data_IF_596139992802
#
_entry.id   IF_596139992802
#
_cell.length_a   1.000
_cell.length_b   1.000
_cell.length_c   1.000
_cell.angle_alpha   90.00
_cell.angle_beta   90.00
_cell.angle_gamma   90.00
#
_symmetry.space_group_name_H-M   'P 1'
#
loop_
_entity.id
_entity.type
_entity.pdbx_description
1 polymer ?
#
# COMPACT_ATOMS: atom_id res chain seq x y z
N UNK A 1 -44.65 27.89 -70.23
CA UNK A 1 -44.49 28.68 -68.96
C UNK A 1 -43.94 27.81 -67.93
N UNK A 2 -42.28 27.70 -67.77
CA UNK A 2 -41.77 26.67 -67.50
C UNK A 2 -41.57 27.23 -65.83
N UNK A 3 -42.00 25.88 -64.97
CA UNK A 3 -41.57 26.61 -63.42
C UNK A 3 -40.03 25.66 -63.30
N UNK A 4 -38.82 26.78 -62.96
CA UNK A 4 -38.08 26.64 -62.36
C UNK A 4 -37.90 25.71 -60.81
N UNK A 5 -37.77 24.41 -60.32
CA UNK A 5 -37.58 24.26 -58.90
C UNK A 5 -36.14 24.49 -58.40
N UNK A 6 -36.11 25.42 -57.30
CA UNK A 6 -34.89 25.37 -56.91
C UNK A 6 -34.83 24.26 -55.62
N UNK A 7 -34.07 23.72 -55.89
CA UNK A 7 -33.40 22.48 -54.64
C UNK A 7 -32.43 23.05 -53.83
N UNK A 8 -32.95 23.30 -52.66
CA UNK A 8 -31.85 23.79 -51.68
C UNK A 8 -31.33 22.83 -50.90
N UNK A 9 -29.86 22.98 -51.48
CA UNK A 9 -28.77 21.50 -50.63
C UNK A 9 -28.75 22.16 -49.00
N UNK A 10 -29.58 21.48 -47.96
CA UNK A 10 -28.64 22.23 -46.66
C UNK A 10 -27.25 21.23 -46.16
N UNK A 11 -26.49 21.97 -46.08
CA UNK A 11 -24.75 21.65 -45.97
C UNK A 11 -25.27 21.04 -44.33
N UNK A 12 -24.85 19.70 -44.23
CA UNK A 12 -24.75 19.38 -42.46
C UNK A 12 -23.75 19.80 -41.97
N UNK A 13 -23.55 19.99 -40.99
CA UNK A 13 -22.09 20.52 -40.93
C UNK A 13 -22.05 19.36 -39.45
N UNK A 14 -20.85 18.25 -39.63
CA UNK A 14 -20.44 17.71 -38.71
C UNK A 14 -20.24 18.07 -37.70
N UNK A 15 -19.83 18.56 -36.54
CA UNK A 15 -18.92 19.12 -35.76
C UNK A 15 -18.17 17.60 -35.22
N UNK A 16 -16.61 17.58 -35.95
CA UNK A 16 -16.03 16.79 -34.73
C UNK A 16 -15.90 17.24 -33.71
N UNK A 17 -16.47 16.41 -32.79
CA UNK A 17 -15.72 16.19 -31.45
C UNK A 17 -15.13 15.48 -31.51
N UNK A 18 -13.98 16.61 -31.18
CA UNK A 18 -12.62 16.04 -30.45
C UNK A 18 -13.19 15.22 -29.49
N UNK A 19 -12.35 13.54 -29.19
CA UNK A 19 -12.36 12.96 -28.15
C UNK A 19 -11.85 13.47 -26.94
N UNK A 20 -12.62 13.92 -26.36
CA UNK A 20 -11.79 14.41 -24.58
C UNK A 20 -11.58 13.30 -24.27
N UNK A 21 -10.03 13.87 -24.13
CA UNK A 21 -9.19 13.15 -23.46
C UNK A 21 -9.84 12.42 -21.94
N UNK A 22 -9.36 11.17 -22.24
CA UNK A 22 -9.87 10.27 -20.78
C UNK A 22 -9.03 10.61 -19.57
N UNK A 23 -9.29 11.36 -18.60
CA UNK A 23 -8.25 11.42 -17.56
C UNK A 23 -7.85 9.93 -17.61
N UNK A 24 -6.11 9.84 -17.40
CA UNK A 24 -5.17 8.86 -17.63
C UNK A 24 -5.61 8.67 -15.71
N UNK A 25 -5.75 7.38 -16.16
CA UNK A 25 -5.78 6.28 -14.72
C UNK A 25 -4.66 6.67 -14.05
N UNK A 26 -4.23 7.19 -12.93
CA UNK A 26 -3.63 7.46 -11.69
C UNK A 26 -2.70 5.61 -12.02
N UNK A 27 -1.97 6.05 -12.67
CA UNK A 27 -1.24 4.51 -12.32
C UNK A 27 -0.79 4.05 -11.02
N UNK A 28 -0.65 2.73 -10.69
CA UNK A 28 -0.62 2.06 -8.89
C UNK A 28 0.60 2.46 -8.51
N UNK A 29 0.83 2.86 -8.25
CA UNK A 29 2.48 3.51 -7.63
C UNK A 29 2.89 2.65 -6.10
N UNK A 30 4.37 2.20 -6.28
CA UNK A 30 4.86 1.61 -5.46
C UNK A 30 5.70 2.52 -4.07
N UNK A 31 5.60 2.52 -2.99
CA UNK A 31 5.81 3.50 -1.34
C UNK A 31 6.96 2.47 -1.24
N UNK A 32 7.99 2.78 -1.05
CA UNK A 32 9.29 2.45 -0.36
C UNK A 32 9.67 3.53 0.80
N UNK A 33 10.13 2.78 1.85
CA UNK A 33 10.59 3.11 2.78
C UNK A 33 11.91 2.97 2.75
N UNK A 34 12.71 4.22 3.15
CA UNK A 34 14.57 4.40 2.72
C UNK A 34 15.39 4.93 4.06
N UNK A 35 15.63 4.08 4.70
CA UNK A 35 16.39 4.42 5.69
C UNK A 35 17.70 5.79 5.76
N UNK A 36 18.44 5.64 5.03
CA UNK A 36 19.26 6.53 4.41
C UNK A 36 19.10 7.91 4.01
N UNK A 37 17.68 8.03 3.53
CA UNK A 37 17.13 8.90 3.09
C UNK A 37 15.83 9.83 4.07
N UNK A 38 16.11 9.24 4.99
CA UNK A 38 14.50 9.44 6.16
C UNK A 38 13.49 9.93 5.48
N UNK A 39 13.02 8.84 4.84
CA UNK A 39 11.62 9.21 3.70
C UNK A 39 11.07 8.09 3.21
N UNK A 40 10.45 8.50 2.52
CA UNK A 40 8.99 7.29 1.77
C UNK A 40 9.40 7.72 0.29
N UNK A 41 9.97 6.70 -0.42
CA UNK A 41 10.01 6.63 -1.87
C UNK A 41 8.67 6.51 -2.64
N UNK A 42 8.46 6.97 -3.60
CA UNK A 42 7.35 6.88 -4.49
C UNK A 42 7.66 6.48 -6.27
N UNK A 43 7.49 5.25 -6.83
CA UNK A 43 8.21 5.08 -8.21
C UNK A 43 6.74 4.74 -8.68
N UNK A 44 6.80 4.75 -10.17
CA UNK A 44 5.93 3.78 -10.60
C UNK A 44 5.88 2.47 -10.62
N UNK A 45 4.18 1.61 -10.47
CA UNK A 45 4.41 0.39 -10.44
C UNK A 45 4.71 -0.43 -11.44
N UNK A 46 4.51 0.27 -12.61
CA UNK A 46 4.48 -0.54 -14.18
C UNK A 46 6.31 -0.79 -14.31
N UNK A 47 7.03 0.37 -14.20
CA UNK A 47 8.09 0.62 -14.63
C UNK A 47 9.08 0.53 -13.69
N UNK A 48 9.06 0.69 -12.55
CA UNK A 48 9.92 1.10 -11.16
C UNK A 48 10.93 2.92 -12.05
N UNK A 49 10.45 3.54 -12.24
CA UNK A 49 10.60 5.12 -12.13
C UNK A 49 10.65 5.67 -11.14
N UNK A 50 11.34 6.88 -10.77
CA UNK A 50 11.39 7.54 -9.34
C UNK A 50 10.04 8.42 -10.04
N UNK A 51 9.22 8.56 -9.18
CA UNK A 51 8.12 9.52 -8.86
C UNK A 51 8.65 11.22 -8.32
N UNK A 52 8.49 10.89 -7.18
CA UNK A 52 9.58 11.54 -6.26
C UNK A 52 9.61 11.18 -5.00
N UNK A 53 9.73 11.99 -3.88
CA UNK A 53 9.42 11.74 -2.41
C UNK A 53 8.08 11.72 -1.77
N UNK A 54 7.23 10.99 -1.47
CA UNK A 54 6.13 10.91 -1.24
C UNK A 54 5.94 11.71 0.05
N UNK A 55 6.71 10.75 1.40
CA UNK A 55 6.34 11.29 2.77
C UNK A 55 8.21 11.94 3.12
N UNK A 56 8.32 12.95 3.76
CA UNK A 56 9.09 13.02 4.73
C UNK A 56 9.21 14.07 5.53
N UNK A 57 9.87 14.53 6.37
CA UNK A 57 9.95 15.35 7.67
C UNK A 57 8.61 14.71 8.99
N UNK A 58 8.87 15.92 9.89
CA UNK A 58 7.97 15.43 10.82
C UNK A 58 8.39 14.91 11.83
N UNK A 59 10.16 14.83 11.91
CA UNK A 59 10.62 13.86 12.82
C UNK A 59 11.15 12.69 12.57
N UNK A 60 10.51 12.20 11.13
CA UNK A 60 10.98 11.09 10.59
C UNK A 60 12.42 10.75 10.28
N UNK A 61 12.35 9.52 11.00
CA UNK A 61 14.47 8.97 10.86
C UNK A 61 13.77 7.98 10.96
N UNK A 62 14.89 6.76 9.95
CA UNK A 62 14.76 6.09 9.56
C UNK A 62 13.07 5.27 9.85
N UNK A 63 12.21 5.41 8.53
CA UNK A 63 11.27 5.32 8.46
C UNK A 63 11.35 3.43 8.03
N UNK A 64 10.00 2.57 8.63
CA UNK A 64 10.12 1.01 8.16
C UNK A 64 8.46 1.37 8.08
N UNK A 65 7.85 0.42 8.80
CA UNK A 65 6.29 -0.10 8.72
C UNK A 65 5.62 1.25 7.61
N UNK A 66 5.07 0.91 6.61
CA UNK A 66 4.28 1.45 6.02
C UNK A 66 2.60 0.80 5.92
N UNK A 67 1.51 1.77 6.15
CA UNK A 67 0.67 1.73 6.30
C UNK A 67 -0.95 2.84 5.48
N UNK A 68 -2.05 2.96 4.69
CA UNK A 68 -2.95 3.83 4.90
C UNK A 68 -3.88 3.41 5.94
N UNK A 69 -3.91 4.27 6.98
CA UNK A 69 -5.29 4.08 7.81
C UNK A 69 -6.77 4.11 6.67
N UNK A 70 -7.59 3.65 7.44
CA UNK A 70 -9.40 3.80 7.28
C UNK A 70 -9.93 4.84 6.90
N UNK A 71 -8.93 5.83 7.10
CA UNK A 71 -9.72 7.19 7.34
C UNK A 71 -8.84 8.42 5.89
N UNK A 72 -7.86 7.23 5.10
CA UNK A 72 -7.20 7.43 4.03
C UNK A 72 -6.10 8.17 3.73
N UNK A 73 -5.26 8.24 5.24
CA UNK A 73 -4.14 8.93 5.50
C UNK A 73 -3.39 7.56 5.41
N UNK A 74 -2.03 8.40 5.62
CA UNK A 74 -0.84 7.56 5.29
C UNK A 74 0.28 7.53 6.77
N UNK A 75 0.39 6.02 7.23
CA UNK A 75 1.07 6.31 8.24
C UNK A 75 2.32 5.58 8.20
N UNK A 76 3.23 5.86 9.11
CA UNK A 76 4.91 5.45 9.23
C UNK A 76 5.67 5.05 10.02
N UNK A 77 6.29 3.74 10.41
CA UNK A 77 6.66 4.02 11.37
C UNK A 77 8.16 4.28 11.78
N UNK A 78 8.95 4.47 12.99
CA UNK A 78 9.94 5.81 12.18
C UNK A 78 10.67 5.77 13.69
N UNK A 79 11.79 5.09 14.02
CA UNK A 79 12.61 4.63 15.05
C UNK A 79 12.90 6.40 15.91
N UNK A 80 11.92 7.09 15.71
CA UNK A 80 12.08 8.32 16.59
C UNK A 80 11.11 7.79 18.17
N UNK A 81 11.22 6.20 17.55
CA UNK A 81 10.06 6.05 18.81
C UNK A 81 8.43 6.60 18.82
N UNK A 82 7.84 6.41 17.29
CA UNK A 82 6.74 7.02 16.94
C UNK A 82 6.10 6.45 15.87
N UNK A 83 4.68 6.63 15.63
CA UNK A 83 4.35 6.57 14.45
C UNK A 83 3.84 7.96 13.95
N UNK A 84 4.84 8.16 12.56
CA UNK A 84 4.17 9.50 11.86
C UNK A 84 2.51 9.54 10.98
N UNK A 85 1.71 10.08 10.99
CA UNK A 85 0.47 10.48 9.89
C UNK A 85 1.17 11.65 8.93
N UNK A 86 0.57 11.50 7.77
CA UNK A 86 0.89 11.99 6.56
C UNK A 86 -0.42 11.76 5.99
N UNK A 87 -1.02 12.92 4.90
CA UNK A 87 -2.11 13.09 4.37
C UNK A 87 -1.67 12.11 2.82
N UNK A 88 -2.84 11.07 3.08
CA UNK A 88 -2.66 9.67 2.32
C UNK A 88 -2.58 10.28 0.16
N UNK A 89 -2.68 11.26 -0.12
CA UNK A 89 -3.05 11.98 -1.24
C UNK A 89 -1.63 12.18 -1.85
N UNK A 90 -1.36 13.36 -0.96
CA UNK A 90 -0.03 14.36 -0.80
C UNK A 90 1.14 14.10 -0.52
N UNK A 91 1.14 12.96 0.86
CA UNK A 91 2.54 12.76 1.41
C UNK A 91 2.45 14.04 2.25
N UNK A 92 1.95 14.70 2.78
CA UNK A 92 2.15 16.32 3.48
C UNK A 92 1.87 15.53 4.76
N UNK A 93 3.27 16.02 5.86
CA UNK A 93 3.20 15.66 7.46
C UNK A 93 1.64 16.33 7.68
N UNK A 94 1.37 15.34 8.72
CA UNK A 94 0.06 15.93 9.58
C UNK A 94 0.82 15.99 10.84
N UNK A 95 0.80 14.89 11.58
CA UNK A 95 1.10 15.33 12.95
C UNK A 95 2.14 13.85 13.53
N UNK A 96 2.52 13.40 14.43
CA UNK A 96 3.08 12.30 15.63
C UNK A 96 1.59 11.44 15.69
N UNK A 97 1.21 10.54 15.47
CA UNK A 97 -0.06 9.99 15.19
C UNK A 97 -0.13 9.37 16.59
N UNK A 98 0.64 8.65 17.16
CA UNK A 98 0.93 7.74 17.98
C UNK A 98 2.48 7.81 18.61
N UNK A 99 2.72 7.71 20.04
CA UNK A 99 3.67 7.49 20.52
C UNK A 99 3.53 7.15 21.96
N UNK A 100 4.64 6.16 22.92
CA UNK A 100 4.38 6.43 24.47
C UNK A 100 4.16 4.93 24.48
N UNK A 101 3.63 4.80 25.71
CA UNK A 101 3.31 3.30 26.42
C UNK A 101 4.33 2.66 26.01
N UNK A 102 5.52 2.81 26.03
CA UNK A 102 6.88 1.52 25.71
C UNK A 102 7.05 1.87 24.47
N UNK A 103 6.55 2.50 23.41
CA UNK A 103 6.80 2.31 22.01
C UNK A 103 8.49 2.63 21.87
N UNK A 104 9.28 1.67 21.81
CA UNK A 104 10.74 1.68 21.50
C UNK A 104 11.30 0.77 19.71
N UNK A 105 11.92 1.33 18.85
CA UNK A 105 11.95 0.81 17.95
C UNK A 105 10.67 0.38 17.32
N UNK A 106 9.97 0.88 16.98
CA UNK A 106 8.98 0.78 15.90
C UNK A 106 9.05 -0.14 15.02
N UNK A 107 8.62 -0.94 14.32
CA UNK A 107 8.71 -1.84 12.79
C UNK A 107 7.56 -1.66 12.52
N UNK A 108 6.82 -2.90 12.21
CA UNK A 108 5.71 -3.37 11.65
C UNK A 108 4.47 -2.14 12.18
N UNK A 109 3.49 -2.21 11.23
CA UNK A 109 2.03 -1.60 12.07
C UNK A 109 1.17 -2.14 11.13
N UNK A 110 -0.14 -2.56 11.64
CA UNK A 110 -1.40 -2.72 10.84
C UNK A 110 -2.64 -1.58 11.46
N UNK A 111 -3.64 -2.21 10.72
CA UNK A 111 -5.17 -1.25 11.32
C UNK A 111 -5.79 -2.68 11.28
N UNK A 112 -6.47 -3.15 12.26
CA UNK A 112 -7.18 -4.16 12.84
C UNK A 112 -8.66 -3.67 12.35
N UNK A 113 -9.19 -4.40 11.98
CA UNK A 113 -10.95 -4.76 11.71
C UNK A 113 -11.80 -3.99 12.81
N UNK A 114 -11.07 -3.82 14.17
CA UNK A 114 -12.14 -3.61 15.39
C UNK A 114 -11.14 -1.85 15.23
N UNK A 115 -11.21 -1.49 14.61
CA UNK A 115 -10.73 0.00 14.90
C UNK A 115 -9.67 0.46 15.58
N UNK A 116 -8.37 -0.49 15.43
CA UNK A 116 -7.50 0.02 16.32
C UNK A 116 -5.81 -0.18 15.34
N UNK A 117 -5.04 0.51 15.75
CA UNK A 117 -3.98 0.08 15.46
C UNK A 117 -2.69 -0.65 16.22
N UNK A 118 -2.46 -1.63 15.44
CA UNK A 118 -1.08 -2.25 16.15
C UNK A 118 0.11 -2.32 15.68
N UNK A 119 1.42 -1.87 16.46
CA UNK A 119 2.70 -1.27 16.04
C UNK A 119 3.74 -2.57 16.94
N UNK A 120 4.31 -3.19 16.42
CA UNK A 120 5.22 -3.70 17.10
C UNK A 120 6.58 -2.85 17.29
N UNK A 121 7.25 -3.39 18.75
CA UNK A 121 8.10 -2.51 20.08
C UNK A 121 9.61 -3.59 19.80
N UNK A 122 10.32 -3.10 18.97
CA UNK A 122 11.51 -4.07 18.67
C UNK A 122 12.21 -3.97 20.39
N UNK A 123 12.60 -2.94 20.48
CA UNK A 123 13.22 -3.27 22.04
C UNK A 123 12.48 -3.73 23.03
N UNK A 124 11.19 -3.87 22.93
CA UNK A 124 10.19 -4.46 24.22
C UNK A 124 9.58 -5.43 24.13
N UNK A 125 10.07 -6.08 22.68
CA UNK A 125 9.48 -7.33 22.55
C UNK A 125 7.96 -7.46 22.77
N UNK A 126 7.35 -6.61 22.41
CA UNK A 126 5.82 -6.39 22.57
C UNK A 126 5.18 -6.23 20.88
N UNK A 127 3.66 -6.40 21.21
CA UNK A 127 2.79 -5.54 20.25
C UNK A 127 2.16 -4.40 20.65
N UNK A 128 2.17 -2.97 20.70
CA UNK A 128 1.06 -2.23 21.40
C UNK A 128 0.25 -2.00 20.50
N UNK A 129 -0.93 -1.69 21.47
CA UNK A 129 -2.21 -1.02 20.63
C UNK A 129 -2.51 0.32 20.80
N UNK A 130 -3.31 0.91 20.02
CA UNK A 130 -3.84 2.34 19.79
C UNK A 130 -5.15 2.16 19.36
N UNK A 131 -5.97 3.52 19.53
CA UNK A 131 -7.07 3.83 19.18
C UNK A 131 -6.66 4.38 17.79
N UNK A 132 -7.31 3.90 16.62
CA UNK A 132 -6.50 4.19 15.71
C UNK A 132 -7.87 5.64 14.65
N UNK A 133 -8.07 5.89 15.79
CA UNK A 133 -8.85 7.25 15.16
C UNK A 133 -8.01 8.31 15.75
N UNK A 134 -7.81 8.27 17.36
CA UNK A 134 -6.63 9.19 18.30
C UNK A 134 -5.61 9.17 18.34
N UNK A 135 -4.57 7.77 18.03
CA UNK A 135 -3.43 7.71 18.14
C UNK A 135 -3.27 7.10 20.09
N UNK A 136 -4.32 7.70 20.73
CA UNK A 136 -3.95 7.59 21.78
C UNK A 136 -3.69 5.67 21.98
N UNK A 137 -2.74 5.33 23.14
CA UNK A 137 -2.46 4.44 23.60
C UNK A 137 -3.43 3.62 24.68
N UNK A 138 -3.45 2.24 23.82
CA UNK A 138 -4.77 1.80 24.94
C UNK A 138 -3.66 0.52 25.89
N UNK A 139 -3.30 -0.55 25.33
CA UNK A 139 -2.43 -1.46 26.06
C UNK A 139 -1.22 -2.46 25.32
N UNK A 140 -0.37 -3.11 26.03
CA UNK A 140 0.29 -4.04 25.21
C UNK A 140 -0.57 -5.52 24.71
N UNK A 141 -0.75 -5.62 23.93
CA UNK A 141 -1.94 -6.40 23.03
C UNK A 141 -1.40 -7.52 23.27
N UNK A 142 0.08 -8.12 22.63
CA UNK A 142 0.66 -9.26 22.60
C UNK A 142 1.91 -9.30 22.95
N UNK A 143 2.22 -10.12 24.02
CA UNK A 143 4.10 -10.57 24.44
C UNK A 143 4.43 -11.52 24.75
N UNK A 144 5.16 -12.00 25.13
CA UNK A 144 5.66 -13.79 25.42
C UNK A 144 5.65 -14.68 24.36
N UNK A 145 5.72 -15.93 24.67
CA UNK A 145 5.65 -16.76 23.92
C UNK A 145 7.16 -17.08 23.18
N UNK A 146 8.40 -16.21 23.51
CA UNK A 146 9.17 -15.85 22.94
C UNK A 146 9.25 -14.67 21.87
N UNK A 147 8.85 -13.74 21.83
CA UNK A 147 8.68 -12.87 21.24
C UNK A 147 10.19 -11.51 21.53
N UNK A 148 11.25 -11.83 20.64
CA UNK A 148 12.08 -11.19 20.60
C UNK A 148 12.04 -10.09 19.07
N UNK A 149 12.68 -9.05 19.47
CA UNK A 149 12.56 -7.76 18.31
C UNK A 149 11.36 -7.89 17.65
N UNK A 150 10.12 -7.91 17.89
CA UNK A 150 9.38 -7.94 16.80
C UNK A 150 8.99 -7.37 15.62
N UNK A 151 8.94 -7.55 14.66
CA UNK A 151 9.05 -6.40 12.81
C UNK A 151 7.84 -6.94 12.63
N UNK A 152 7.53 -7.29 11.16
CA UNK A 152 6.14 -7.25 9.96
C UNK A 152 5.17 -8.28 11.31
N UNK A 153 4.14 -7.97 11.14
CA UNK A 153 2.81 -7.86 11.47
C UNK A 153 1.84 -8.06 10.70
N UNK A 154 0.82 -9.08 11.10
CA UNK A 154 -0.46 -9.28 10.32
C UNK A 154 -1.16 -10.21 10.67
N UNK A 155 -3.12 -9.63 10.71
CA UNK A 155 -4.06 -10.56 10.62
C UNK A 155 -4.08 -11.59 9.44
N UNK A 156 -4.45 -12.67 10.48
CA UNK A 156 -4.46 -13.53 9.40
C UNK A 156 -5.86 -13.67 8.84
N UNK A 157 -5.90 -15.24 7.81
CA UNK A 157 -7.34 -15.09 7.45
C UNK A 157 -8.57 -15.77 8.61
N UNK A 158 -7.68 -16.42 9.50
CA UNK A 158 -8.43 -16.97 10.72
C UNK A 158 -8.26 -16.08 11.44
N UNK A 159 -8.01 -14.72 11.35
CA UNK A 159 -8.51 -13.51 12.40
C UNK A 159 -7.06 -13.30 13.21
N UNK A 160 -6.46 -14.55 13.51
CA UNK A 160 -5.24 -14.48 14.45
C UNK A 160 -4.57 -13.22 14.26
N UNK A 161 -3.53 -12.92 14.93
CA UNK A 161 -2.64 -11.71 14.87
C UNK A 161 -1.19 -12.53 14.76
N UNK A 162 -0.33 -12.57 13.62
CA UNK A 162 0.83 -13.16 13.10
C UNK A 162 2.14 -12.57 13.30
N UNK A 163 3.37 -12.59 14.25
CA UNK A 163 4.45 -11.62 14.04
C UNK A 163 5.31 -12.21 13.74
N UNK A 164 6.56 -11.66 13.53
CA UNK A 164 7.61 -11.48 13.07
C UNK A 164 8.40 -11.86 14.48
N UNK A 165 9.53 -12.65 15.01
CA UNK A 165 10.33 -12.31 16.00
C UNK A 165 11.89 -12.61 15.06
N UNK A 166 12.52 -11.67 14.91
CA UNK A 166 13.56 -11.51 14.24
C UNK A 166 14.57 -12.19 14.96
N UNK A 167 14.74 -11.43 16.45
CA UNK A 167 15.70 -12.34 16.98
C UNK A 167 15.80 -13.82 17.54
N UNK A 168 14.29 -13.94 17.37
CA UNK A 168 13.60 -15.33 17.75
C UNK A 168 13.84 -16.17 16.44
N UNK A 169 13.86 -15.95 15.11
CA UNK A 169 13.80 -16.76 14.29
C UNK A 169 12.28 -17.79 13.92
N UNK A 170 11.59 -16.64 14.25
CA UNK A 170 10.08 -17.57 14.17
C UNK A 170 8.81 -16.50 13.89
N UNK A 171 7.51 -17.22 13.24
CA UNK A 171 6.69 -16.37 13.28
C UNK A 171 5.83 -16.82 14.00
N UNK A 172 5.19 -16.16 15.28
CA UNK A 172 4.80 -16.49 16.05
C UNK A 172 2.97 -15.71 16.21
N UNK A 173 2.12 -16.83 16.91
CA UNK A 173 0.37 -16.49 16.52
C UNK A 173 -0.02 -16.38 17.65
N UNK A 174 -1.02 -15.16 17.88
CA UNK A 174 -1.38 -14.54 18.92
C UNK A 174 -2.98 -14.87 18.24
N UNK A 175 -3.81 -14.90 19.17
CA UNK A 175 -5.36 -14.82 19.50
C UNK A 175 -5.89 -13.36 18.78
N UNK A 176 -6.47 -13.33 17.74
CA UNK A 176 -6.15 -12.07 17.30
C UNK A 176 -7.23 -11.05 17.71
N UNK A 177 -8.44 -11.56 19.03
CA UNK A 177 -9.35 -10.87 19.78
C UNK A 177 -8.50 -10.47 21.03
N UNK A 178 -7.83 -11.40 21.82
CA UNK A 178 -7.26 -11.39 23.22
C UNK A 178 -5.82 -10.59 23.16
N UNK A 179 -5.28 -11.03 22.16
CA UNK A 179 -3.70 -11.04 22.12
C UNK A 179 -2.73 -11.77 23.41
N UNK A 180 -3.41 -13.20 23.75
CA UNK A 180 -3.36 -14.34 24.33
C UNK A 180 -2.09 -15.06 23.05
N UNK A 181 -0.70 -15.48 22.90
CA UNK A 181 0.32 -16.02 22.74
C UNK A 181 -0.49 -17.85 22.33
N UNK A 182 -0.92 -18.41 21.13
CA UNK A 182 -1.26 -19.65 20.83
C UNK A 182 -0.23 -20.63 20.75
N UNK A 183 0.80 -19.87 19.86
CA UNK A 183 2.02 -20.70 19.13
C UNK A 183 3.50 -20.47 18.84
N UNK A 184 4.23 -20.91 18.33
CA UNK A 184 5.04 -20.61 17.20
C UNK A 184 4.33 -21.18 15.68
N UNK A 185 4.02 -20.40 14.83
CA UNK A 185 3.33 -21.12 14.03
C UNK A 185 3.74 -21.37 12.82
N UNK A 186 5.28 -20.86 12.31
CA UNK A 186 6.26 -21.12 11.51
C UNK A 186 7.71 -21.11 12.37
N UNK A 187 8.79 -21.53 12.02
CA UNK A 187 10.07 -21.99 12.56
C UNK A 187 11.09 -22.18 11.47
N UNK A 188 12.41 -22.10 11.51
CA UNK A 188 13.47 -22.22 10.68
C UNK A 188 13.49 -21.15 9.62
N UNK A 189 13.21 -19.63 9.55
CA UNK A 189 13.38 -18.63 9.34
C UNK A 189 14.45 -18.05 9.55
N UNK A 190 15.57 -17.39 8.99
CA UNK A 190 16.65 -16.70 9.81
C UNK A 190 16.20 -15.31 9.81
N UNK A 191 16.01 -14.46 10.84
CA UNK A 191 15.78 -13.34 11.32
C UNK A 191 14.68 -12.76 10.16
N UNK A 192 13.36 -13.22 10.49
CA UNK A 192 12.45 -12.85 9.63
C UNK A 192 12.00 -11.41 10.00
N UNK A 193 11.24 -10.51 8.56
CA UNK A 193 11.18 -9.37 9.04
C UNK A 193 9.57 -8.87 8.03
N UNK A 194 9.59 -9.04 7.07
CA UNK A 194 8.14 -9.29 7.04
C UNK A 194 7.77 -10.27 6.73
N UNK A 195 6.16 -10.43 6.80
CA UNK A 195 5.30 -11.56 6.03
C UNK A 195 3.62 -11.11 5.74
N UNK A 196 3.50 -12.01 4.69
CA UNK A 196 2.49 -11.81 3.98
C UNK A 196 1.21 -13.22 3.94
N UNK A 197 0.07 -13.16 3.56
CA UNK A 197 -0.81 -14.27 3.14
C UNK A 197 -0.90 -14.19 2.00
N UNK A 198 -0.21 -14.77 0.93
CA UNK A 198 -0.87 -15.24 -0.49
C UNK A 198 -2.31 -15.28 -0.97
N UNK A 199 -2.48 -14.68 -2.21
CA UNK A 199 -4.08 -15.27 -2.37
C UNK A 199 -4.38 -16.75 -2.41
N UNK A 200 -3.13 -17.72 -2.38
CA UNK A 200 -3.20 -19.37 -2.52
C UNK A 200 -3.58 -19.43 -0.67
N UNK A 201 -3.28 -18.66 -0.01
CA UNK A 201 -3.48 -18.91 1.20
C UNK A 201 -2.37 -19.61 2.34
N UNK A 202 -0.69 -19.28 1.15
CA UNK A 202 0.17 -19.67 1.81
C UNK A 202 0.95 -18.46 2.66
N UNK A 203 1.73 -18.46 3.83
CA UNK A 203 2.66 -17.43 4.56
C UNK A 203 3.63 -17.45 3.39
N UNK A 204 3.76 -16.24 3.52
CA UNK A 204 5.49 -15.82 2.61
C UNK A 204 5.96 -14.89 3.26
N UNK A 205 7.36 -15.27 4.21
CA UNK A 205 7.94 -14.95 5.24
C UNK A 205 9.34 -14.18 4.99
N UNK A 206 9.57 -13.08 4.17
CA UNK A 206 11.18 -12.55 4.08
C UNK A 206 11.95 -13.09 5.17
N UNK A 207 13.20 -13.55 4.99
CA UNK A 207 14.20 -13.88 5.80
C UNK A 207 15.39 -13.05 5.54
N UNK A 208 15.84 -12.12 5.88
CA UNK A 208 17.12 -11.56 5.97
C UNK A 208 18.57 -11.78 6.40
N UNK A 209 18.18 -12.90 7.15
CA UNK A 209 19.61 -13.48 7.30
C UNK A 209 19.77 -14.47 6.31
N UNK A 210 18.99 -15.10 5.47
CA UNK A 210 19.21 -15.45 4.13
C UNK A 210 19.50 -15.49 2.93
N UNK A 211 18.54 -14.34 3.08
CA UNK A 211 18.63 -13.43 1.81
C UNK A 211 17.62 -14.03 0.90
N UNK A 212 16.04 -14.93 1.77
CA UNK A 212 15.53 -15.64 0.73
C UNK A 212 14.10 -15.16 1.26
N UNK A 213 13.15 -15.11 0.21
CA UNK A 213 11.47 -15.13 0.53
C UNK A 213 11.17 -16.85 0.81
N UNK A 214 10.64 -17.29 2.11
CA UNK A 214 10.17 -18.64 2.46
C UNK A 214 8.98 -18.71 2.11
N UNK A 215 8.32 -19.92 1.86
CA UNK A 215 7.06 -20.53 1.70
C UNK A 215 6.44 -21.03 2.79
N UNK A 216 5.44 -21.15 3.21
CA UNK A 216 5.05 -21.73 4.50
C UNK A 216 3.20 -22.21 4.03
N UNK A 217 2.96 -23.20 4.87
CA UNK A 217 1.57 -23.68 4.25
C UNK A 217 0.33 -23.07 5.41
N UNK A 218 -0.18 -22.09 5.05
CA UNK A 218 -0.55 -20.75 5.78
C UNK A 218 -2.18 -21.26 6.70
N UNK A 219 -2.09 -22.55 7.05
CA UNK A 219 -2.84 -23.13 7.79
C UNK A 219 -1.92 -24.05 8.72
N UNK A 220 -1.24 -24.36 8.57
CA UNK A 220 -0.59 -25.68 9.62
C UNK A 220 0.96 -24.72 9.78
N UNK A 221 1.76 -23.75 9.11
CA UNK A 221 2.64 -23.28 9.80
C UNK A 221 3.89 -24.04 9.29
N UNK A 222 3.83 -25.33 8.67
CA UNK A 222 4.80 -25.93 8.21
C UNK A 222 5.67 -25.44 6.25
N UNK A 223 6.83 -25.36 6.85
CA UNK A 223 7.75 -25.31 5.75
C UNK A 223 7.48 -25.72 4.45
N UNK A 224 7.00 -25.14 3.06
CA UNK A 224 6.93 -25.48 2.47
C UNK A 224 8.25 -25.41 1.29
N UNK A 225 8.95 -24.74 1.65
CA UNK A 225 10.34 -23.91 0.66
C UNK A 225 10.71 -22.80 0.70
N UNK A 226 11.52 -22.91 -0.64
CA UNK A 226 12.11 -21.49 -0.61
C UNK A 226 11.33 -20.74 -1.74
N UNK A 227 10.85 -19.38 -1.64
CA UNK A 227 9.63 -19.33 -2.67
C UNK A 227 10.55 -18.61 -3.62
N UNK A 228 11.26 -17.22 -2.90
CA UNK A 228 12.31 -16.42 -3.97
C UNK A 228 13.17 -16.06 -3.60
N UNK A 229 14.71 -16.63 -4.01
CA UNK A 229 16.06 -16.58 -3.72
C UNK A 229 16.71 -15.73 -5.15
N UNK A 230 17.85 -15.21 -4.95
CA UNK A 230 18.86 -15.04 -6.07
C UNK A 230 18.65 -13.77 -6.61
N UNK A 231 19.11 -13.42 -7.76
CA UNK A 231 19.29 -12.25 -8.55
C UNK A 231 19.94 -11.16 -7.84
N UNK A 232 21.16 -11.35 -6.58
CA UNK A 232 21.73 -10.61 -6.13
C UNK A 232 21.16 -10.07 -5.05
N UNK A 233 19.65 -10.25 -4.17
CA UNK A 233 19.20 -10.00 -3.17
C UNK A 233 20.04 -10.26 -1.83
N UNK A 234 20.42 -9.16 -1.29
CA UNK A 234 21.03 -9.66 -0.01
C UNK A 234 20.57 -9.11 1.34
N UNK A 235 19.67 -9.49 2.13
CA UNK A 235 19.29 -9.07 3.22
C UNK A 235 17.87 -8.95 3.48
N UNK A 236 16.75 -9.92 2.79
CA UNK A 236 15.46 -9.27 2.11
C UNK A 236 15.06 -8.51 3.27
N UNK A 237 13.94 -7.76 3.16
CA UNK A 237 13.12 -7.37 4.22
C UNK A 237 11.84 -6.85 3.66
N UNK A 238 11.26 -5.89 3.50
CA UNK A 238 9.54 -5.77 3.02
C UNK A 238 9.65 -6.77 1.64
N UNK A 239 8.34 -7.15 1.64
CA UNK A 239 7.58 -7.92 0.62
C UNK A 239 6.53 -7.46 0.02
N UNK A 240 5.94 -7.43 -0.83
CA UNK A 240 4.86 -7.05 -1.41
C UNK A 240 4.28 -7.97 -2.81
N UNK A 241 3.11 -8.30 -2.90
CA UNK A 241 1.98 -8.79 -4.15
C UNK A 241 2.21 -7.49 -4.70
N UNK A 242 2.90 -6.92 -5.94
CA UNK A 242 2.37 -6.05 -7.37
C UNK A 242 1.19 -6.34 -7.89
N UNK A 243 0.08 -5.10 -7.91
CA UNK A 243 -0.73 -5.49 -9.39
C UNK A 243 -0.51 -6.46 -10.35
N UNK A 244 0.19 -6.32 -10.46
CA UNK A 244 0.64 -7.71 -11.80
C UNK A 244 0.71 -9.01 -11.58
N UNK A 245 0.76 -9.02 -10.04
CA UNK A 245 0.58 -10.33 -9.56
C UNK A 245 2.11 -11.05 -9.44
N UNK A 246 2.87 -10.17 -9.84
CA UNK A 246 4.81 -10.41 -9.41
C UNK A 246 5.10 -9.93 -7.64
N UNK A 247 6.04 -10.68 -7.31
CA UNK A 247 6.18 -10.54 -5.69
C UNK A 247 7.60 -9.54 -6.09
N UNK A 248 7.58 -8.39 -5.22
CA UNK A 248 8.46 -7.32 -4.92
C UNK A 248 9.37 -7.76 -3.58
N UNK A 249 10.46 -7.44 -3.42
CA UNK A 249 11.11 -7.61 -2.27
C UNK A 249 12.28 -6.43 -1.92
N UNK A 250 12.19 -5.97 -1.17
CA UNK A 250 13.26 -4.88 -0.84
C UNK A 250 14.34 -5.46 -0.51
N UNK A 251 16.01 -5.16 -0.69
CA UNK A 251 17.21 -5.77 -0.37
C UNK A 251 17.75 -4.48 -0.01
N UNK A 252 17.91 -4.51 1.41
CA UNK A 252 18.30 -3.39 1.78
C UNK A 252 20.04 -3.19 1.55
N UNK A 253 20.63 -4.31 1.84
CA UNK A 253 21.95 -4.11 1.82
C UNK A 253 22.39 -4.02 0.24
N UNK A 254 22.10 -4.21 -0.89
CA UNK A 254 21.67 -4.04 -2.35
C UNK A 254 21.25 -2.31 -2.93
N UNK A 255 20.67 -1.64 -1.76
CA UNK A 255 19.16 -0.22 -2.01
C UNK A 255 18.94 -0.34 -3.46
N UNK A 256 18.08 -1.65 -3.21
CA UNK A 256 17.25 -2.56 -4.59
C UNK A 256 15.77 -3.11 -4.28
N UNK A 257 14.99 -2.63 -5.44
CA UNK A 257 14.12 -3.79 -4.92
C UNK A 257 13.73 -4.94 -6.11
N UNK A 258 13.50 -5.81 -5.90
CA UNK A 258 13.97 -7.02 -6.47
C UNK A 258 12.42 -7.39 -7.42
N UNK A 259 12.08 -7.93 -8.40
CA UNK A 259 10.95 -8.27 -8.81
C UNK A 259 11.16 -10.04 -9.32
N UNK A 260 10.15 -11.05 -8.40
CA UNK A 260 10.16 -12.24 -8.67
C UNK A 260 8.63 -12.78 -9.29
N UNK A 261 8.63 -13.60 -10.33
CA UNK A 261 7.41 -14.38 -10.50
C UNK A 261 6.49 -15.08 -9.47
N UNK A 262 5.80 -14.05 -9.49
CA UNK A 262 4.39 -14.49 -8.36
C UNK A 262 3.51 -16.15 -8.17
N UNK A 263 4.23 -16.83 -9.10
CA UNK A 263 3.90 -18.19 -8.92
C UNK A 263 4.51 -18.66 -8.68
N UNK A 264 5.95 -18.73 -9.61
CA UNK A 264 6.97 -19.74 -9.10
C UNK A 264 7.90 -19.05 -8.45
N UNK A 265 8.04 -18.19 -7.98
CA UNK A 265 9.41 -17.42 -7.36
C UNK A 265 10.73 -16.72 -8.14
N UNK A 266 10.74 -17.08 -9.22
CA UNK A 266 11.58 -16.92 -10.47
C UNK A 266 12.32 -15.52 -10.57
N UNK A 267 13.34 -15.23 -9.96
CA UNK A 267 13.76 -14.19 -10.47
C UNK A 267 13.61 -13.68 -12.16
N UNK A 268 13.13 -11.82 -11.73
CA UNK A 268 12.50 -11.47 -13.47
C UNK A 268 13.80 -10.51 -13.76
N UNK A 269 14.37 -9.50 -12.95
CA UNK A 269 14.95 -8.14 -12.81
C UNK A 269 14.87 -7.42 -11.58
N UNK A 270 15.94 -6.60 -11.92
CA UNK A 270 16.13 -5.04 -10.63
C UNK A 270 15.12 -4.25 -11.13
N UNK A 271 13.57 -4.07 -10.15
CA UNK A 271 12.62 -3.19 -10.74
C UNK A 271 13.13 -2.02 -10.08
N UNK A 272 13.85 -1.71 -9.17
CA UNK A 272 14.17 -0.44 -8.87
C UNK A 272 15.69 -0.47 -8.51
N UNK A 273 16.56 0.07 -9.64
CA UNK A 273 17.74 -0.17 -9.14
C UNK A 273 18.78 1.21 -7.98
N UNK A 274 19.62 0.52 -7.66
CA UNK A 274 20.57 1.24 -6.88
C UNK A 274 20.40 2.68 -7.07
N UNK A 275 20.62 3.94 -6.19
CA UNK A 275 20.38 5.32 -6.06
C UNK A 275 19.33 5.85 -7.45
N UNK A 276 18.08 4.94 -7.59
CA UNK A 276 17.48 5.41 -8.14
C UNK A 276 16.89 6.80 -6.90
N UNK A 277 16.27 7.50 -7.33
CA UNK A 277 15.47 8.64 -6.57
C UNK A 277 16.04 8.68 -4.94
N UNK A 278 17.53 8.19 -5.01
CA UNK A 278 18.57 8.09 -3.78
C UNK A 278 17.70 7.34 -2.52
N UNK A 279 17.33 5.87 -3.02
CA UNK A 279 16.74 4.70 -2.24
C UNK A 279 18.20 4.57 -1.64
N UNK A 280 18.14 4.20 -0.17
CA UNK A 280 19.08 3.48 0.15
C UNK A 280 18.63 3.12 1.71
N UNK A 281 18.62 2.01 2.16
CA UNK A 281 18.25 0.94 3.54
C UNK A 281 17.03 0.41 2.73
N UNK A 282 16.52 0.27 1.77
CA UNK A 282 15.00 0.37 1.95
C UNK A 282 14.22 -1.19 2.60
N UNK A 283 13.45 -0.91 3.39
CA UNK A 283 12.94 -1.71 4.60
C UNK A 283 11.77 -1.69 4.01
N UNK A 284 10.72 -1.38 4.17
CA UNK A 284 9.08 -2.17 3.52
C UNK A 284 8.61 -1.36 2.56
N UNK A 285 7.86 -2.08 1.79
CA UNK A 285 7.19 -1.47 0.79
C UNK A 285 6.05 -1.81 0.41
N UNK A 286 5.34 -0.93 -0.36
CA UNK A 286 3.59 -0.90 -0.15
C UNK A 286 2.89 -0.33 -1.55
N UNK A 287 2.37 -1.17 -2.04
CA UNK A 287 1.37 -1.09 -3.15
C UNK A 287 0.31 0.15 -2.60
N UNK A 288 0.27 1.51 -3.53
CA UNK A 288 -0.37 2.60 -3.44
C UNK A 288 -2.38 1.90 -3.58
N UNK A 289 -3.03 1.72 -3.48
CA UNK A 289 -4.73 1.53 -4.07
C UNK A 289 -4.14 2.66 -5.09
N UNK A 290 -5.09 2.13 -5.94
CA UNK A 290 -5.27 3.33 -7.31
C UNK A 290 -6.44 4.34 -6.88
N UNK A 291 -6.29 5.39 -6.37
CA UNK A 291 -7.69 6.45 -6.71
C UNK A 291 -8.20 6.49 -7.78
N UNK A 292 -9.11 5.81 -8.18
CA UNK A 292 -9.73 5.71 -9.51
C UNK A 292 -10.38 6.98 -9.25
N UNK A 293 -10.01 8.62 -9.95
CA UNK A 293 -10.53 9.86 -9.92
C UNK A 293 -12.57 9.43 -10.00
N UNK A 294 -12.73 9.81 -8.91
CA UNK A 294 -14.52 9.47 -8.94
C UNK A 294 -14.91 10.59 -10.55
N UNK A 295 -15.73 9.86 -11.41
CA UNK A 295 -16.17 10.39 -12.74
C UNK A 295 -16.78 12.01 -12.21
N UNK A 296 -15.87 13.06 -12.41
CA UNK A 296 -16.05 14.50 -11.49
C UNK A 296 -17.49 14.89 -11.79
N UNK A 297 -18.06 15.01 -10.86
CA UNK A 297 -19.34 15.82 -10.45
C UNK A 297 -19.51 17.18 -11.56
N UNK A 298 -18.29 17.49 -11.51
CA UNK A 298 -18.57 18.40 -12.76
C UNK A 298 -19.18 18.42 -14.34
N UNK A 299 -18.18 16.66 -14.70
CA UNK A 299 -18.91 16.78 -15.94
C UNK A 299 -20.51 16.25 -16.25
N UNK A 300 -20.94 15.84 -14.80
CA UNK A 300 -22.79 15.03 -14.98
C UNK A 300 -23.72 16.82 -14.93
N UNK A 301 -22.63 17.75 -13.96
CA UNK A 301 -23.27 19.43 -13.71
C UNK A 301 -23.46 19.87 -15.69
N UNK A 302 -22.30 19.32 -16.83
CA UNK A 302 -22.40 19.96 -17.64
C UNK A 302 -23.51 19.37 -18.61
N UNK A 303 -23.87 18.03 -18.56
CA UNK A 303 -24.40 17.05 -18.91
C UNK A 303 -26.19 17.81 -19.10
N UNK A 304 -26.27 17.86 -17.23
CA UNK A 304 -27.71 18.30 -16.99
C UNK A 304 -27.91 19.83 -17.70
N UNK A 305 -26.78 20.39 -17.50
CA UNK A 305 -27.20 22.38 -18.42
C UNK A 305 -27.69 21.84 -19.35
N UNK A 306 -26.52 21.10 -20.13
CA UNK A 306 -26.93 21.13 -21.56
C UNK A 306 -28.05 20.73 -22.13
N UNK A 307 -28.56 19.77 -21.32
CA UNK A 307 -30.18 19.03 -21.20
C UNK A 307 -31.39 19.52 -20.69
N UNK A 308 -31.34 20.71 -19.87
CA UNK A 308 -31.74 21.85 -19.65
C UNK A 308 -32.39 22.80 -20.54
N UNK A 309 -31.22 23.07 -21.44
CA UNK A 309 -30.89 24.23 -22.31
C UNK A 309 -32.43 23.95 -23.48
N UNK A 310 -31.80 22.59 -23.93
CA UNK A 310 -32.49 22.16 -25.44
C UNK A 310 -33.94 21.85 -24.70
N UNK A 311 -34.49 21.57 -23.82
CA UNK A 311 -35.78 21.40 -23.13
C UNK A 311 -36.11 22.55 -23.33
N UNK A 312 -35.65 24.03 -23.05
CA UNK A 312 -36.46 25.30 -23.12
C UNK A 312 -36.54 26.20 -24.32
N UNK A 313 -35.82 25.12 -25.33
CA UNK A 313 -36.22 25.93 -27.33
C UNK A 313 -37.04 25.04 -27.68
N UNK A 314 -37.81 23.95 -26.85
CA UNK A 314 -38.86 23.81 -27.42
C UNK A 314 -40.33 24.09 -27.11
N UNK A 315 -40.55 25.02 -26.71
CA UNK A 315 -41.31 25.30 -25.26
C UNK A 315 -41.86 26.76 -26.06
N UNK A 316 -42.00 27.25 -27.55
CA UNK A 316 -42.15 28.79 -27.74
C UNK A 316 -42.82 28.88 -28.54
N UNK A 317 -44.03 28.34 -29.07
CA UNK A 317 -44.85 29.02 -30.37
C UNK A 317 -46.29 29.30 -29.81
N UNK A 318 -46.55 30.48 -29.40
CA UNK A 318 -47.98 31.38 -30.02
C UNK A 318 -49.27 31.02 -31.00
N UNK A 319 -50.09 29.93 -30.60
CA UNK A 319 -50.91 30.08 -31.34
C UNK A 319 -51.78 31.36 -31.52
N UNK A 320 -52.15 32.65 -32.11
CA UNK A 320 -52.75 33.39 -32.62
C UNK A 320 -54.27 32.48 -33.43
N UNK A 321 -55.30 32.49 -32.60
CA UNK A 321 -56.54 32.41 -33.30
C UNK A 321 -57.12 33.64 -33.45
N UNK A 322 -57.63 34.17 -34.71
CA UNK A 322 -58.60 34.86 -34.63
C UNK A 322 -59.81 34.39 -35.35
N UNK A 323 -60.52 35.15 -35.17
CA UNK A 323 -62.13 35.07 -35.87
C UNK A 323 -63.51 34.96 -35.39
#
# INVERSE_FOLDING_TARGET
>A
MNRVQYIAFAILSIAMVTPCAMPTSIAATLLVSSGDSDSVLRYDAATGAFIDTFAEGGGLDDPEGLAFGPDGNFYVTSRSNAVLRYDGKTGAFLDVFASGGGLEDPAGLVFGADGRLYVSSGETGEVLRYDALTGAFIDSFASGGGLESPEGLRFGPDGNLYVNSGDGDAVLRYNGTTGAFIDEFATGVDDPLELLFGADGNLYVSSAGSSEVLLFDGATGDLIGVFASGGGAEETEGIAFGPDGNLYVASEATDEIMRYNGVTGAFIDVFVEEGSGGIGEPTFILFAPQVVPEPGTLAMLWVGLAGLALCRRRGGAPSSAEG
#
